data_IF_696918815946
#
_entry.id   IF_696918815946
#
_cell.length_a   1.000
_cell.length_b   1.000
_cell.length_c   1.000
_cell.angle_alpha   90.00
_cell.angle_beta   90.00
_cell.angle_gamma   90.00
#
_symmetry.space_group_name_H-M   'P 1'
#
loop_
_entity.id
_entity.type
_entity.pdbx_description
1 polymer ?
#
# COMPACT_ATOMS: atom_id res chain seq x y z
N UNK A 1 19.77 -65.77 -54.30
CA UNK A 1 19.33 -64.22 -54.37
C UNK A 1 17.69 -64.41 -53.45
N UNK A 2 17.18 -65.04 -53.25
CA UNK A 2 15.85 -65.50 -52.29
C UNK A 2 16.30 -65.51 -51.21
N UNK A 3 17.04 -65.94 -50.24
CA UNK A 3 17.74 -66.15 -48.85
C UNK A 3 17.71 -64.76 -48.51
N UNK A 4 18.75 -63.94 -49.61
CA UNK A 4 19.26 -62.97 -48.83
C UNK A 4 17.90 -62.07 -48.40
N UNK A 5 16.93 -61.88 -49.31
CA UNK A 5 15.82 -60.56 -48.99
C UNK A 5 14.99 -61.57 -47.92
N UNK A 6 14.46 -62.47 -47.56
CA UNK A 6 14.06 -63.14 -46.68
C UNK A 6 15.08 -62.70 -45.08
N UNK A 7 16.26 -62.68 -45.07
CA UNK A 7 16.86 -62.75 -43.68
C UNK A 7 16.69 -60.81 -43.38
N UNK A 8 17.11 -60.20 -44.53
CA UNK A 8 16.70 -58.58 -44.53
C UNK A 8 15.46 -58.24 -44.14
N UNK A 9 14.69 -58.88 -44.47
CA UNK A 9 12.91 -58.21 -44.08
C UNK A 9 12.69 -58.98 -42.68
N UNK A 10 13.27 -59.68 -42.37
CA UNK A 10 13.32 -60.36 -40.71
C UNK A 10 13.96 -59.23 -40.05
N UNK A 11 14.77 -59.07 -40.35
CA UNK A 11 15.66 -58.00 -39.78
C UNK A 11 15.23 -56.96 -39.20
N UNK A 12 14.63 -56.08 -40.32
CA UNK A 12 13.93 -54.69 -40.35
C UNK A 12 12.37 -55.09 -39.16
N UNK A 13 11.80 -56.27 -39.86
CA UNK A 13 10.53 -56.11 -38.77
C UNK A 13 10.79 -56.61 -37.25
N UNK A 14 12.22 -57.21 -36.82
CA UNK A 14 12.37 -57.39 -35.68
C UNK A 14 12.73 -55.90 -34.69
N UNK A 15 13.45 -55.22 -35.37
CA UNK A 15 13.61 -53.72 -35.12
C UNK A 15 12.55 -52.47 -35.16
N UNK A 16 11.92 -52.95 -36.01
CA UNK A 16 10.36 -52.04 -35.50
C UNK A 16 9.70 -52.64 -34.47
N UNK A 17 9.70 -53.98 -34.00
CA UNK A 17 8.82 -54.55 -32.76
C UNK A 17 9.86 -54.17 -31.86
N UNK A 18 11.24 -53.78 -31.47
CA UNK A 18 11.82 -53.44 -30.45
C UNK A 18 11.88 -52.09 -30.43
N UNK A 19 11.77 -50.74 -31.25
CA UNK A 19 11.13 -49.89 -31.04
C UNK A 19 9.98 -49.31 -30.22
N UNK A 20 8.95 -50.49 -30.73
CA UNK A 20 7.29 -49.34 -30.34
C UNK A 20 7.27 -50.31 -29.06
N UNK A 21 7.81 -51.21 -27.98
CA UNK A 21 6.91 -51.46 -27.08
C UNK A 21 8.00 -51.67 -25.68
N UNK A 22 8.37 -50.97 -25.09
CA UNK A 22 8.63 -51.21 -23.90
C UNK A 22 7.51 -50.36 -22.28
N UNK A 23 6.67 -51.27 -22.67
CA UNK A 23 5.20 -51.56 -21.36
C UNK A 23 4.67 -52.81 -21.90
N UNK A 24 4.55 -53.63 -21.29
CA UNK A 24 4.27 -53.74 -19.79
C UNK A 24 3.96 -55.11 -18.96
N UNK A 25 5.12 -55.26 -17.60
CA UNK A 25 4.28 -55.77 -16.84
C UNK A 25 4.82 -55.56 -15.34
N UNK A 26 4.05 -55.12 -14.64
CA UNK A 26 4.08 -55.24 -13.54
C UNK A 26 4.41 -55.55 -12.47
N UNK A 27 5.40 -55.60 -12.16
CA UNK A 27 6.44 -56.00 -10.29
C UNK A 27 5.76 -54.89 -9.74
N UNK A 28 4.37 -55.39 -8.85
CA UNK A 28 4.04 -54.18 -7.90
C UNK A 28 5.18 -53.89 -6.85
N UNK A 29 5.40 -53.16 -7.16
CA UNK A 29 6.59 -52.16 -6.13
C UNK A 29 5.95 -50.85 -6.01
N UNK A 30 5.08 -50.80 -5.19
CA UNK A 30 4.90 -49.35 -4.30
C UNK A 30 6.01 -49.29 -3.69
N UNK A 31 6.68 -48.29 -4.65
CA UNK A 31 7.83 -47.88 -3.98
C UNK A 31 7.32 -46.83 -3.18
N UNK A 32 6.98 -46.65 -1.93
CA UNK A 32 6.64 -45.64 -0.79
C UNK A 32 7.72 -44.85 -1.38
N UNK A 33 7.24 -43.77 -2.72
CA UNK A 33 8.30 -42.62 -2.56
C UNK A 33 8.02 -42.23 -0.91
N UNK A 34 8.92 -42.11 -0.70
CA UNK A 34 9.32 -40.85 0.46
C UNK A 34 9.29 -40.10 -0.29
N UNK A 35 7.93 -39.03 -0.26
CA UNK A 35 7.65 -37.87 -0.71
C UNK A 35 8.74 -37.52 0.55
N UNK A 36 10.00 -36.87 0.24
CA UNK A 36 10.39 -36.11 0.87
C UNK A 36 9.69 -34.96 0.25
N UNK A 37 8.32 -35.08 1.45
CA UNK A 37 7.49 -33.20 1.61
C UNK A 37 8.42 -32.05 2.03
N UNK A 38 8.94 -31.68 1.21
CA UNK A 38 10.21 -30.49 1.07
C UNK A 38 9.29 -29.86 2.28
N UNK A 39 10.03 -29.83 3.35
CA UNK A 39 9.60 -28.88 4.73
C UNK A 39 10.46 -27.91 4.51
N UNK A 40 10.61 -27.38 2.93
CA UNK A 40 10.82 -26.05 2.60
C UNK A 40 10.38 -25.53 1.70
N UNK A 41 9.07 -26.16 1.15
CA UNK A 41 8.04 -25.61 0.37
C UNK A 41 6.53 -25.24 1.34
N UNK A 42 6.78 -24.76 1.98
CA UNK A 42 6.04 -23.98 2.89
C UNK A 42 6.51 -22.34 2.49
N UNK A 43 4.87 -21.75 1.65
CA UNK A 43 5.19 -20.48 1.51
C UNK A 43 6.08 -19.56 2.41
N UNK A 44 7.09 -18.52 1.56
CA UNK A 44 7.29 -18.00 2.48
C UNK A 44 6.89 -17.21 3.59
N UNK A 45 5.97 -16.62 3.39
CA UNK A 45 4.88 -16.15 4.17
C UNK A 45 4.20 -16.97 5.48
N UNK A 46 4.20 -18.09 5.45
CA UNK A 46 4.00 -18.97 6.82
C UNK A 46 5.03 -19.59 7.66
N UNK A 47 6.37 -18.99 7.40
CA UNK A 47 7.63 -19.37 8.12
C UNK A 47 7.42 -18.55 9.77
N UNK A 48 7.46 -19.22 11.01
CA UNK A 48 7.31 -18.55 12.09
C UNK A 48 8.62 -17.47 11.55
N UNK A 49 8.29 -16.41 12.57
CA UNK A 49 9.19 -15.06 12.02
C UNK A 49 10.38 -15.32 13.45
N UNK A 50 11.85 -15.45 12.41
CA UNK A 50 12.81 -15.52 13.00
C UNK A 50 13.26 -14.76 13.70
N UNK A 51 12.66 -14.72 15.01
CA UNK A 51 12.75 -13.87 16.53
C UNK A 51 13.91 -14.74 16.84
N UNK A 52 14.98 -13.48 17.32
CA UNK A 52 16.48 -13.92 18.24
C UNK A 52 15.74 -14.07 19.83
N UNK A 53 16.74 -15.05 20.58
CA UNK A 53 15.71 -15.36 21.81
C UNK A 53 16.28 -14.25 22.72
N UNK A 54 16.82 -13.45 22.30
CA UNK A 54 17.28 -11.92 23.20
C UNK A 54 16.19 -10.80 22.71
N UNK A 55 15.57 -10.76 22.06
CA UNK A 55 14.51 -9.54 21.56
C UNK A 55 13.45 -9.52 22.71
N UNK A 56 13.29 -8.21 22.89
CA UNK A 56 11.93 -8.07 23.19
C UNK A 56 10.43 -8.35 22.57
N UNK A 57 9.39 -8.45 23.66
CA UNK A 57 8.30 -9.29 23.19
C UNK A 57 7.62 -8.08 22.12
N UNK A 58 7.21 -8.40 21.16
CA UNK A 58 6.78 -7.30 19.75
C UNK A 58 5.24 -7.36 19.50
N UNK A 59 5.01 -6.27 19.80
CA UNK A 59 3.25 -6.07 19.02
C UNK A 59 3.19 -4.96 18.14
N UNK A 60 2.29 -5.79 16.96
CA UNK A 60 2.05 -4.85 15.91
C UNK A 60 0.70 -3.90 16.48
N UNK A 61 1.01 -3.06 15.99
CA UNK A 61 -0.22 -1.78 16.77
C UNK A 61 -0.61 -1.43 15.35
N UNK A 62 -1.73 -1.02 14.77
CA UNK A 62 -1.84 0.36 14.20
C UNK A 62 -2.22 1.98 14.47
N UNK A 63 -1.85 2.49 13.92
CA UNK A 63 -1.51 3.82 13.32
C UNK A 63 -2.43 4.61 12.58
N UNK A 64 -3.50 5.53 12.97
CA UNK A 64 -4.35 5.65 12.40
C UNK A 64 -4.13 7.98 12.57
N UNK A 65 -4.16 8.57 11.65
CA UNK A 65 -3.90 9.66 11.27
C UNK A 65 -4.95 10.10 10.37
N UNK A 66 -5.43 11.65 11.31
CA UNK A 66 -7.02 12.16 11.12
C UNK A 66 -6.53 13.66 11.08
N UNK A 67 -6.52 14.48 9.80
CA UNK A 67 -6.05 15.54 9.75
C UNK A 67 -7.76 16.55 9.45
N UNK A 68 -8.07 17.19 10.21
CA UNK A 68 -8.77 18.78 9.76
C UNK A 68 -8.55 19.78 9.70
N UNK A 69 -9.08 20.76 8.52
CA UNK A 69 -8.83 22.08 8.63
C UNK A 69 -10.46 22.28 8.38
N UNK A 70 -10.46 23.89 8.39
CA UNK A 70 -11.40 24.69 8.05
C UNK A 70 -11.30 25.36 6.48
N UNK A 71 -12.11 24.96 5.07
CA UNK A 71 -12.12 25.66 4.41
C UNK A 71 -13.08 26.70 3.76
N UNK A 72 -12.98 28.16 3.25
CA UNK A 72 -14.02 28.88 2.62
C UNK A 72 -14.54 27.92 1.55
N UNK A 73 -15.92 28.08 1.20
CA UNK A 73 -16.04 27.65 0.14
C UNK A 73 -17.25 28.75 -0.45
N UNK A 74 -17.91 28.58 -1.55
CA UNK A 74 -19.11 29.14 -1.96
C UNK A 74 -20.36 28.98 -1.69
N UNK A 75 -21.49 29.89 -0.90
CA UNK A 75 -22.19 29.18 -0.35
C UNK A 75 -23.33 28.90 -1.12
N UNK A 76 -23.52 29.15 -2.32
CA UNK A 76 -24.85 28.63 -3.20
C UNK A 76 -24.42 27.06 -3.60
N UNK A 77 -22.93 27.05 -3.87
CA UNK A 77 -22.25 25.81 -4.04
C UNK A 77 -22.94 24.79 -2.45
N UNK A 78 -22.28 25.09 -1.35
CA UNK A 78 -22.36 24.41 -0.60
C UNK A 78 -23.80 24.13 -0.04
N UNK A 79 -24.91 24.52 -0.27
CA UNK A 79 -26.05 24.98 0.16
C UNK A 79 -26.88 23.75 -1.17
N UNK A 80 -26.54 23.67 -2.58
CA UNK A 80 -26.84 23.03 -3.76
C UNK A 80 -26.17 21.44 -3.11
N UNK A 81 -25.38 21.20 -2.50
CA UNK A 81 -24.39 20.05 -2.01
C UNK A 81 -23.85 19.96 -3.37
N UNK A 82 -23.33 20.94 -4.05
CA UNK A 82 -22.16 20.83 -5.40
C UNK A 82 -21.20 21.04 -5.45
N UNK A 83 -20.40 20.81 -3.83
CA UNK A 83 -19.21 21.16 -3.84
C UNK A 83 -18.04 20.06 -4.07
N UNK A 84 -17.21 20.37 -5.39
CA UNK A 84 -16.15 19.60 -6.15
C UNK A 84 -15.03 19.59 -5.52
N UNK A 85 -14.29 18.75 -5.97
CA UNK A 85 -12.53 18.66 -4.81
C UNK A 85 -11.67 19.91 -5.12
N UNK A 86 -12.38 20.55 -6.51
CA UNK A 86 -11.47 21.69 -6.61
C UNK A 86 -11.58 23.10 -5.98
N UNK A 87 -12.94 22.77 -5.22
CA UNK A 87 -13.78 24.09 -4.61
C UNK A 87 -13.36 24.03 -3.17
N UNK A 88 -12.32 22.75 -2.85
CA UNK A 88 -11.18 22.54 -1.10
C UNK A 88 -10.21 21.99 -1.39
N UNK A 89 -10.13 22.41 -2.69
CA UNK A 89 -8.09 22.15 -2.74
C UNK A 89 -7.30 23.25 -2.39
N UNK A 90 -6.51 23.25 -1.15
CA UNK A 90 -5.38 24.35 -1.31
C UNK A 90 -4.44 23.97 -1.86
N UNK A 91 -3.91 25.19 -2.25
CA UNK A 91 -2.49 25.40 -2.59
C UNK A 91 -1.74 25.80 -1.64
N UNK A 92 -0.93 25.10 -1.08
CA UNK A 92 0.59 25.03 0.00
C UNK A 92 1.67 26.19 -1.11
N UNK A 93 1.65 27.22 -0.01
CA UNK A 93 2.77 28.20 -0.56
C UNK A 93 3.64 27.91 0.28
N UNK A 94 5.14 27.22 -0.02
CA UNK A 94 6.33 26.80 1.16
C UNK A 94 7.37 28.22 0.65
N UNK A 95 7.24 28.92 -0.18
CA UNK A 95 7.97 30.08 -0.09
C UNK A 95 7.37 31.28 -0.53
N UNK A 96 7.20 32.34 0.31
CA UNK A 96 6.58 33.60 0.06
C UNK A 96 7.46 34.38 -1.13
N UNK A 97 8.49 34.09 -1.20
CA UNK A 97 9.13 34.87 -2.45
C UNK A 97 8.71 35.35 -3.92
N UNK A 98 7.65 34.56 -4.50
CA UNK A 98 7.30 34.52 -5.50
C UNK A 98 6.32 34.95 -5.95
N UNK A 99 5.34 35.87 -4.66
CA UNK A 99 4.50 36.94 -4.90
C UNK A 99 4.50 38.05 -4.11
N UNK A 100 4.82 39.37 -4.98
CA UNK A 100 4.55 40.38 -4.04
C UNK A 100 3.11 40.66 -3.63
N UNK A 101 2.68 40.34 -2.55
CA UNK A 101 1.64 39.84 -2.04
C UNK A 101 1.16 41.39 -1.34
N UNK A 102 1.91 42.60 -1.54
CA UNK A 102 0.91 43.69 -1.86
C UNK A 102 0.03 44.21 -3.39
N UNK A 103 -0.02 43.44 -4.44
CA UNK A 103 -0.53 43.02 -5.11
C UNK A 103 -1.07 42.25 -5.87
N UNK A 104 -1.53 41.21 -5.06
CA UNK A 104 -2.31 39.90 -5.08
C UNK A 104 -3.69 40.28 -4.37
N UNK A 105 -4.43 40.25 -5.68
CA UNK A 105 -6.04 40.72 -5.45
C UNK A 105 -6.46 39.26 -4.59
N UNK A 106 -7.37 39.65 -3.85
CA UNK A 106 -8.03 38.68 -3.25
C UNK A 106 -9.36 39.22 -2.37
N UNK A 107 -10.79 38.06 -2.52
CA UNK A 107 -11.89 38.19 -2.03
C UNK A 107 -11.44 37.99 -0.53
N UNK A 108 -11.11 37.14 0.34
CA UNK A 108 -10.87 36.93 1.65
C UNK A 108 -9.28 36.05 1.72
N UNK A 109 -9.17 36.80 3.07
CA UNK A 109 -7.89 36.42 4.00
C UNK A 109 -8.33 36.43 5.33
N UNK A 110 -8.15 35.07 5.55
CA UNK A 110 -8.55 34.34 6.96
C UNK A 110 -7.34 33.59 7.53
N UNK A 111 -7.04 33.58 8.88
CA UNK A 111 -6.48 32.72 9.89
C UNK A 111 -7.34 31.62 10.21
N UNK A 112 -6.61 30.48 9.92
CA UNK A 112 -7.36 28.98 9.81
C UNK A 112 -6.64 28.15 10.91
N UNK A 113 -6.96 26.95 11.49
CA UNK A 113 -5.85 26.15 12.10
C UNK A 113 -6.76 24.73 11.37
N UNK A 114 -5.13 23.91 11.10
CA UNK A 114 -5.16 22.50 11.24
C UNK A 114 -4.61 21.60 12.33
N UNK A 115 -5.53 20.73 12.47
CA UNK A 115 -5.37 19.66 13.56
C UNK A 115 -4.84 18.37 12.89
N UNK A 116 -3.94 17.60 13.52
CA UNK A 116 -4.15 16.39 13.19
C UNK A 116 -3.61 15.70 14.76
N UNK A 117 -4.73 14.62 15.00
CA UNK A 117 -4.80 13.46 15.56
C UNK A 117 -4.33 12.04 14.96
N UNK A 118 -3.45 11.59 15.77
CA UNK A 118 -2.71 10.51 15.41
C UNK A 118 -3.08 9.25 16.67
N UNK A 119 -3.92 8.05 16.40
CA UNK A 119 -4.08 7.60 17.27
C UNK A 119 -3.30 5.95 17.43
N UNK A 120 -2.71 5.46 18.11
CA UNK A 120 -2.05 4.14 18.20
C UNK A 120 -1.93 3.65 19.48
N UNK A 121 -2.52 2.53 19.19
CA UNK A 121 -3.35 1.10 20.55
C UNK A 121 -3.54 2.08 21.36
N UNK A 122 -3.77 2.16 22.93
CA UNK A 122 -4.05 3.05 24.08
C UNK A 122 -4.05 4.12 23.80
N UNK A 123 -3.23 5.20 23.14
CA UNK A 123 -2.95 6.79 23.30
C UNK A 123 -3.31 7.26 22.03
N UNK A 124 -3.34 8.82 22.38
CA UNK A 124 -3.71 9.42 21.19
C UNK A 124 -3.40 10.56 21.01
N UNK A 125 -2.99 11.07 20.19
CA UNK A 125 -1.79 12.51 20.37
C UNK A 125 -2.65 13.77 19.28
N UNK A 126 -2.70 14.14 19.78
CA UNK A 126 -3.01 15.89 19.07
C UNK A 126 -1.63 16.77 18.54
N UNK A 127 -1.68 17.57 17.34
CA UNK A 127 -1.14 18.58 17.34
C UNK A 127 -1.93 20.03 16.42
N UNK A 128 -1.40 21.26 16.16
CA UNK A 128 -1.96 22.01 15.17
C UNK A 128 -0.99 22.84 14.78
N UNK A 129 -1.40 23.36 13.72
CA UNK A 129 -0.34 24.52 13.36
C UNK A 129 -1.53 25.79 12.23
N UNK A 130 -1.24 26.75 12.40
CA UNK A 130 -2.34 27.99 12.05
C UNK A 130 -1.58 28.09 10.53
N UNK A 131 -2.69 28.52 9.66
CA UNK A 131 -2.45 28.84 8.50
C UNK A 131 -3.05 30.44 8.43
N UNK A 132 -2.78 31.10 7.10
CA UNK A 132 -3.21 31.95 6.72
C UNK A 132 -4.06 31.53 5.09
N UNK A 133 -5.17 30.92 4.70
CA UNK A 133 -5.63 30.83 3.73
C UNK A 133 -6.17 32.17 2.87
N UNK A 134 -5.61 32.39 1.77
CA UNK A 134 -6.14 33.45 0.29
C UNK A 134 -7.21 32.79 -0.28
N UNK A 135 -8.09 33.54 -0.51
CA UNK A 135 -8.68 33.26 -1.81
C UNK A 135 -9.05 34.07 -2.90
N UNK A 136 -7.93 34.09 -3.76
CA UNK A 136 -7.70 34.49 -4.96
C UNK A 136 -8.67 35.12 -5.97
N UNK A 137 -8.89 36.09 -6.44
CA UNK A 137 -9.54 36.63 -7.92
C UNK A 137 -9.95 35.44 -8.77
N UNK A 138 -8.61 34.84 -8.91
CA UNK A 138 -8.51 33.62 -9.98
C UNK A 138 -9.47 32.30 -9.76
N UNK A 139 -10.12 32.22 -8.32
CA UNK A 139 -11.06 31.33 -8.03
C UNK A 139 -10.02 30.19 -7.29
N UNK A 140 -8.57 30.11 -7.37
CA UNK A 140 -7.74 29.78 -6.56
C UNK A 140 -7.45 29.64 -4.72
N UNK A 141 -7.39 28.73 -3.99
CA UNK A 141 -7.39 28.87 -2.86
C UNK A 141 -6.09 28.14 -2.51
N UNK A 142 -5.21 29.49 -1.68
CA UNK A 142 -3.80 29.43 -1.23
C UNK A 142 -3.70 29.28 0.14
N UNK A 143 -2.69 28.65 0.63
CA UNK A 143 -2.92 28.93 1.98
C UNK A 143 -0.72 28.83 2.19
N UNK A 144 -1.01 29.59 3.59
CA UNK A 144 0.35 29.60 3.91
C UNK A 144 0.56 28.97 5.59
N UNK A 145 0.97 27.91 5.66
CA UNK A 145 1.13 27.26 7.02
C UNK A 145 2.28 28.00 7.69
N UNK A 146 1.74 27.67 9.12
CA UNK A 146 2.72 27.49 10.00
C UNK A 146 3.52 26.90 10.60
N UNK A 147 4.70 26.33 11.06
CA UNK A 147 5.23 25.09 11.81
C UNK A 147 4.21 24.43 12.47
N UNK A 148 4.50 22.86 12.53
CA UNK A 148 3.55 22.08 13.42
C UNK A 148 3.54 22.48 14.46
N UNK A 149 2.82 22.31 15.59
CA UNK A 149 3.36 22.54 17.09
C UNK A 149 3.87 21.04 17.65
N UNK A 150 3.98 21.00 18.88
CA UNK A 150 4.55 19.65 19.28
C UNK A 150 3.43 18.87 19.66
N UNK A 151 3.82 17.64 19.88
CA UNK A 151 2.82 16.53 20.04
C UNK A 151 2.50 16.50 21.21
N UNK A 152 0.78 16.82 21.35
CA UNK A 152 0.57 16.61 22.86
C UNK A 152 -0.56 15.44 22.76
N UNK A 153 -0.14 14.44 23.80
CA UNK A 153 -0.16 13.24 24.41
C UNK A 153 -1.03 13.00 25.68
N UNK A 154 -1.60 14.02 26.37
CA UNK A 154 -2.26 14.31 27.12
C UNK A 154 -3.53 13.19 27.22
N UNK A 155 -3.61 11.94 28.55
CA UNK A 155 -5.10 11.58 28.07
C UNK A 155 -5.98 13.19 28.30
N UNK A 156 -7.25 12.41 27.79
CA UNK A 156 -8.49 13.41 27.72
C UNK A 156 -9.29 13.03 29.58
N UNK A 157 -8.37 11.82 30.16
CA UNK A 157 -8.81 11.64 31.58
C UNK A 157 -8.74 12.32 32.69
N UNK A 158 -8.27 14.12 32.14
CA UNK A 158 -8.20 15.16 33.38
C UNK A 158 -9.21 15.86 33.40
N UNK A 159 -10.03 15.55 32.70
CA UNK A 159 -11.27 16.68 32.85
C UNK A 159 -12.10 15.85 33.44
N UNK A 160 -12.54 16.16 35.22
CA UNK A 160 -13.46 15.70 35.63
C UNK A 160 -14.18 16.84 36.21
#
# INVERSE_FOLDING_TARGET
>A
MIHLVKVFLFCVLIMIINTFLPGIDSSKRSVAYAQHQDVFNLDKDELPQKVKPDAPESEWITVEDRISYTVCVEKEKYEAKEISMEDIELWEIVDKSPFEWHQVDYYIEKHIVENHTRTFGKQSCKRSRKGTLFWLKSGKKCIFWSKWSGWDCRSDEGIK
#
